data_IF_268322888961
#
_entry.id   IF_268322888961
#
_cell.length_a   1.000
_cell.length_b   1.000
_cell.length_c   1.000
_cell.angle_alpha   90.00
_cell.angle_beta   90.00
_cell.angle_gamma   90.00
#
_symmetry.space_group_name_H-M   'P 1'
#
loop_
_entity.id
_entity.type
_entity.pdbx_description
1 polymer ?
#
# COMPACT_ATOMS: atom_id res chain seq x y z
N UNK A 1 -6.48 6.71 9.14
CA UNK A 1 -5.53 7.25 8.41
C UNK A 1 -4.37 8.14 9.28
N UNK A 2 -3.70 8.75 8.77
CA UNK A 2 -2.53 9.15 9.14
C UNK A 2 -3.18 10.41 10.17
N UNK A 3 -2.58 10.55 11.08
CA UNK A 3 -2.93 11.83 11.96
C UNK A 3 -2.79 13.09 11.20
N UNK A 4 -4.00 13.74 11.40
CA UNK A 4 -4.23 15.20 10.73
C UNK A 4 -3.22 15.98 11.17
N UNK A 5 -1.85 16.16 12.20
CA UNK A 5 -0.83 16.61 12.51
C UNK A 5 0.01 16.24 11.60
N UNK A 6 0.22 15.36 10.19
CA UNK A 6 0.59 14.38 9.08
C UNK A 6 0.56 15.60 8.08
N UNK A 7 -0.91 15.77 8.20
CA UNK A 7 -1.60 16.25 6.96
C UNK A 7 -1.84 18.30 6.32
N UNK A 8 -2.14 18.47 5.61
CA UNK A 8 -2.30 19.85 5.13
C UNK A 8 -2.91 20.58 6.47
N UNK A 9 -3.75 20.26 7.13
CA UNK A 9 -4.73 21.02 8.19
C UNK A 9 -3.98 20.66 9.45
N UNK A 10 -3.56 21.33 9.60
CA UNK A 10 -2.79 21.21 11.18
C UNK A 10 -3.52 21.31 12.53
N UNK A 11 -4.75 22.22 12.41
CA UNK A 11 -5.92 22.74 12.71
C UNK A 11 -7.16 21.33 13.11
N UNK A 12 -6.69 20.44 12.52
CA UNK A 12 -8.16 19.52 11.93
C UNK A 12 -8.34 18.81 13.13
N UNK A 13 -9.22 18.62 14.30
CA UNK A 13 -9.59 17.26 15.35
C UNK A 13 -9.49 16.29 14.50
N UNK A 14 -8.55 14.98 15.27
CA UNK A 14 -8.71 13.70 14.73
C UNK A 14 -10.15 13.32 15.55
N UNK A 15 -10.84 12.96 14.47
CA UNK A 15 -12.33 12.05 15.02
C UNK A 15 -11.94 11.11 14.67
N UNK A 16 -11.86 10.33 15.85
CA UNK A 16 -11.39 9.08 15.44
C UNK A 16 -12.89 7.87 15.57
N UNK A 17 -13.69 8.18 15.48
CA UNK A 17 -15.51 7.76 15.81
C UNK A 17 -15.12 6.42 14.74
N UNK A 18 -14.60 6.12 13.78
CA UNK A 18 -14.89 4.87 13.11
C UNK A 18 -13.30 4.65 12.64
N UNK A 19 -12.67 3.71 12.61
CA UNK A 19 -11.65 2.85 12.27
C UNK A 19 -11.83 2.11 10.88
N UNK A 20 -10.76 1.71 10.50
CA UNK A 20 -10.40 1.26 8.85
C UNK A 20 -11.86 -0.08 9.04
N UNK A 21 -12.18 -0.62 10.25
CA UNK A 21 -12.76 -1.47 9.79
C UNK A 21 -14.52 -1.10 9.95
N UNK A 22 -14.48 -0.36 10.58
CA UNK A 22 -15.68 0.03 11.50
C UNK A 22 -16.36 1.01 9.79
N UNK A 23 -15.13 1.42 8.87
CA UNK A 23 -15.92 2.06 7.45
C UNK A 23 -15.88 1.12 6.68
N UNK A 24 -15.52 -0.04 6.51
CA UNK A 24 -15.70 -0.85 5.71
C UNK A 24 -17.12 -1.33 5.51
N UNK A 25 -17.53 -1.54 7.13
CA UNK A 25 -18.96 -1.95 7.35
C UNK A 25 -19.43 -0.97 7.36
N UNK A 26 -19.22 0.28 7.40
CA UNK A 26 -20.31 1.31 6.67
C UNK A 26 -20.16 1.30 5.74
N UNK A 27 -19.50 1.20 4.46
CA UNK A 27 -19.57 1.37 3.06
C UNK A 27 -20.09 -0.23 2.54
N UNK A 28 -20.30 -0.95 3.33
CA UNK A 28 -20.71 -2.05 3.22
C UNK A 28 -22.24 -2.36 3.24
N UNK A 29 -22.95 -1.46 4.38
CA UNK A 29 -23.81 -1.26 4.27
C UNK A 29 -24.38 -0.10 3.40
N UNK A 30 -23.77 0.72 3.00
CA UNK A 30 -24.22 1.57 1.95
C UNK A 30 -24.52 0.62 0.47
N UNK A 31 -23.70 0.03 0.60
CA UNK A 31 -23.96 -1.17 -0.91
C UNK A 31 -25.09 -1.93 -0.75
N UNK A 32 -26.11 -2.46 0.44
CA UNK A 32 -26.78 -2.85 0.95
C UNK A 32 -28.19 -1.75 0.72
N UNK A 33 -28.44 -0.67 1.17
CA UNK A 33 -29.43 0.46 1.23
C UNK A 33 -29.42 0.41 2.31
N UNK A 34 -28.25 0.46 3.07
CA UNK A 34 -28.64 0.60 4.67
C UNK A 34 -27.68 2.27 5.20
N UNK A 35 -28.06 2.92 5.75
CA UNK A 35 -27.78 3.54 6.83
C UNK A 35 -26.38 2.93 8.17
N UNK A 36 -25.86 4.09 9.14
CA UNK A 36 -24.84 3.37 9.49
C UNK A 36 -25.36 2.60 10.52
N UNK A 37 -27.10 3.17 10.97
CA UNK A 37 -28.06 2.38 12.02
C UNK A 37 -28.51 1.15 11.29
N UNK A 38 -28.39 0.80 10.41
CA UNK A 38 -29.23 -0.49 9.64
C UNK A 38 -30.65 -0.09 9.02
N UNK A 39 -30.67 1.58 9.18
CA UNK A 39 -31.99 2.05 8.41
C UNK A 39 -32.02 2.38 6.78
N UNK A 40 -32.97 1.61 6.11
CA UNK A 40 -33.08 1.81 4.66
C UNK A 40 -32.72 3.17 4.17
N UNK A 41 -31.91 3.23 3.29
CA UNK A 41 -31.91 4.70 2.48
C UNK A 41 -32.50 4.92 1.21
N UNK A 42 -33.06 3.59 0.80
CA UNK A 42 -33.48 3.27 -0.51
C UNK A 42 -32.69 2.62 -1.86
N UNK A 43 -32.08 2.98 -2.49
CA UNK A 43 -31.29 2.67 -3.36
C UNK A 43 -30.05 2.56 -3.10
N UNK A 44 -29.09 1.18 -2.85
CA UNK A 44 -27.65 1.08 -2.24
C UNK A 44 -26.92 1.47 -3.64
N UNK A 45 -25.86 1.69 -2.91
CA UNK A 45 -24.41 2.54 -3.62
C UNK A 45 -24.04 0.68 -4.19
N UNK A 46 -22.62 1.58 -4.84
CA UNK A 46 -21.86 0.09 -5.29
C UNK A 46 -20.30 0.30 -5.77
N UNK A 47 -20.09 0.72 -4.39
CA UNK A 47 -18.45 1.11 -4.21
C UNK A 47 -17.93 -0.46 -4.20
N UNK A 48 -17.16 -0.54 -4.61
CA UNK A 48 -15.58 -1.50 -4.46
C UNK A 48 -14.30 -1.21 -3.29
N UNK A 49 -14.98 -1.97 -2.16
CA UNK A 49 -13.89 -1.95 -1.43
C UNK A 49 -12.71 -2.52 -0.95
N UNK A 50 -11.54 -1.26 -1.17
CA UNK A 50 -10.31 -1.87 -0.93
C UNK A 50 -9.85 -1.60 0.47
N UNK A 51 -8.74 -1.75 0.95
CA UNK A 51 -8.47 -2.14 2.43
C UNK A 51 -6.59 -2.00 2.58
N UNK A 52 -5.80 -1.17 3.09
CA UNK A 52 -4.66 -0.97 3.15
C UNK A 52 -4.44 -2.05 4.24
N UNK A 53 -3.05 -2.87 3.53
CA UNK A 53 -2.18 -3.78 5.02
C UNK A 53 -1.24 -3.11 4.88
N UNK A 54 -0.11 -3.46 6.43
CA UNK A 54 1.28 -3.38 6.35
C UNK A 54 2.06 -4.71 6.62
N UNK A 55 2.84 -5.23 5.51
CA UNK A 55 3.19 -6.66 6.10
C UNK A 55 4.56 -6.71 6.59
N UNK A 56 5.12 -4.69 7.07
CA UNK A 56 6.31 -4.67 7.73
C UNK A 56 5.96 -3.98 9.35
N UNK A 57 4.93 -4.13 9.79
CA UNK A 57 4.40 -3.27 11.66
C UNK A 57 5.25 -4.68 12.25
N UNK A 58 5.78 -4.41 13.14
CA UNK A 58 6.44 -4.69 14.44
C UNK A 58 5.43 -5.99 14.84
N UNK A 59 4.24 -5.62 15.05
CA UNK A 59 2.98 -6.79 15.29
C UNK A 59 2.58 -7.32 14.46
N UNK A 60 3.28 -8.49 13.61
CA UNK A 60 2.18 -8.83 12.58
C UNK A 60 1.11 -9.61 13.09
N UNK A 61 1.03 -10.22 14.23
CA UNK A 61 -0.38 -10.97 14.34
C UNK A 61 -1.43 -10.03 14.45
N UNK A 62 -1.07 -9.30 15.18
CA UNK A 62 -2.29 -7.89 14.90
C UNK A 62 -2.70 -7.56 13.87
N UNK A 63 -2.04 -7.58 12.99
CA UNK A 63 -1.93 -6.69 11.25
C UNK A 63 -2.73 -8.02 10.68
N UNK A 64 -2.28 -9.17 11.01
CA UNK A 64 -3.36 -10.42 10.29
C UNK A 64 -4.84 -10.07 10.86
N UNK A 65 -5.11 -10.19 12.34
CA UNK A 65 -6.02 -10.19 12.88
C UNK A 65 -7.25 -8.78 12.71
N UNK A 66 -6.68 -8.05 12.12
CA UNK A 66 -7.14 -6.55 12.24
C UNK A 66 -7.59 -6.77 10.65
N UNK A 67 -6.89 -7.62 9.67
CA UNK A 67 -6.94 -7.89 8.14
C UNK A 67 -8.33 -8.71 8.38
N UNK A 68 -8.29 -9.74 8.96
CA UNK A 68 -9.38 -10.65 8.76
C UNK A 68 -10.87 -9.90 9.27
N UNK A 69 -11.08 -8.93 10.52
CA UNK A 69 -11.97 -8.10 10.08
C UNK A 69 -12.01 -7.08 9.61
N UNK A 70 -11.22 -6.62 8.34
CA UNK A 70 -11.67 -6.23 7.40
C UNK A 70 -12.05 -6.78 6.05
N UNK A 71 -11.62 -8.27 6.06
CA UNK A 71 -12.35 -9.09 4.65
C UNK A 71 -13.26 -9.56 5.50
N UNK A 72 -13.65 -9.78 6.77
CA UNK A 72 -15.08 -10.18 7.41
C UNK A 72 -16.12 -9.27 6.95
N UNK A 73 -15.52 -7.91 6.95
CA UNK A 73 -16.55 -6.72 7.08
C UNK A 73 -16.88 -5.93 5.80
N UNK A 74 -16.03 -6.94 4.68
CA UNK A 74 -16.87 -6.69 3.12
C UNK A 74 -15.58 -6.33 2.55
N UNK A 75 -14.49 -6.62 2.78
CA UNK A 75 -13.37 -5.86 1.83
C UNK A 75 -13.40 -6.91 0.68
N UNK A 76 -13.04 -6.68 -0.62
CA UNK A 76 -12.98 -6.74 -1.87
C UNK A 76 -11.10 -6.83 -2.54
N UNK A 77 -10.63 -6.30 -2.34
CA UNK A 77 -9.03 -6.10 -2.57
C UNK A 77 -8.33 -5.82 -1.22
N UNK A 78 -6.76 -5.87 -1.19
CA UNK A 78 -6.20 -5.08 -0.65
C UNK A 78 -4.95 -4.54 -1.25
N UNK A 79 -4.60 -3.91 -0.40
CA UNK A 79 -2.95 -2.77 -0.87
C UNK A 79 -2.34 -2.40 0.21
N UNK A 80 -0.93 -3.22 -0.33
CA UNK A 80 0.35 -3.57 0.83
C UNK A 80 0.51 -1.80 0.77
N UNK A 81 1.20 -1.47 1.81
CA UNK A 81 2.25 -0.31 2.04
C UNK A 81 3.69 -0.39 1.25
N UNK A 82 4.12 0.28 1.16
CA UNK A 82 5.51 0.02 0.27
C UNK A 82 6.53 -1.30 0.98
N UNK A 83 6.78 -2.48 0.00
CA UNK A 83 7.51 -3.75 -0.02
C UNK A 83 8.92 -3.32 -0.35
N UNK A 84 9.97 -3.30 0.70
CA UNK A 84 11.28 -3.61 0.44
C UNK A 84 11.94 -4.30 1.12
N UNK A 85 10.93 -5.47 1.73
CA UNK A 85 11.39 -6.33 2.20
C UNK A 85 10.22 -7.84 2.13
N UNK A 86 10.98 -8.96 1.20
CA UNK A 86 9.99 -9.48 0.51
C UNK A 86 9.94 -10.77 1.49
N UNK A 87 10.47 -10.64 2.81
CA UNK A 87 10.44 -11.61 3.75
C UNK A 87 9.32 -11.71 4.33
N UNK A 88 9.09 -10.26 5.09
CA UNK A 88 8.06 -9.98 5.52
C UNK A 88 6.68 -9.84 4.86
N UNK A 89 6.90 -9.76 3.22
CA UNK A 89 5.42 -9.95 2.54
C UNK A 89 5.31 -11.39 2.20
N UNK A 90 6.13 -12.39 1.80
CA UNK A 90 6.14 -14.11 2.05
C UNK A 90 5.30 -14.22 2.86
N UNK A 91 6.03 -13.67 3.93
CA UNK A 91 5.07 -14.64 5.66
C UNK A 91 4.01 -13.70 5.88
N UNK A 92 3.91 -12.28 5.63
CA UNK A 92 1.92 -11.89 5.58
C UNK A 92 1.44 -12.75 4.41
N UNK A 93 1.39 -12.55 3.64
CA UNK A 93 0.80 -13.62 2.14
C UNK A 93 0.11 -15.07 2.89
N UNK A 94 1.44 -15.38 3.15
CA UNK A 94 1.10 -17.02 3.74
C UNK A 94 0.18 -17.17 5.26
N UNK A 95 0.01 -16.05 5.72
CA UNK A 95 -1.03 -15.74 6.99
C UNK A 95 -1.98 -15.33 6.30
N UNK A 96 -2.44 -14.52 5.75
CA UNK A 96 -3.62 -14.45 4.58
C UNK A 96 -4.22 -15.25 4.00
N UNK A 97 -3.48 -16.78 3.34
CA UNK A 97 -4.16 -17.15 2.54
C UNK A 97 -4.95 -17.98 2.33
N UNK A 98 -6.07 -17.89 3.62
CA UNK A 98 -7.79 -18.25 3.64
C UNK A 98 -8.35 -16.93 3.53
N UNK A 99 -7.91 -15.93 3.99
CA UNK A 99 -8.88 -14.72 3.26
C UNK A 99 -9.06 -14.43 2.19
N UNK A 100 -8.43 -14.90 1.37
CA UNK A 100 -9.04 -14.96 -0.68
C UNK A 100 -9.39 -14.31 -1.36
N UNK A 101 -8.96 -12.98 -0.96
CA UNK A 101 -9.07 -11.61 -1.40
C UNK A 101 -7.62 -11.53 -2.15
N UNK A 102 -7.58 -10.66 -3.20
CA UNK A 102 -6.53 -9.89 -4.09
C UNK A 102 -5.80 -8.94 -3.66
N UNK A 103 -4.22 -9.09 -3.44
CA UNK A 103 -3.35 -8.48 -2.89
C UNK A 103 -3.04 -8.10 -4.13
N UNK A 104 -2.83 -5.84 -3.55
CA UNK A 104 -1.91 -5.74 -4.90
C UNK A 104 -0.57 -5.11 -4.39
N UNK A 105 0.24 -5.06 -4.45
CA UNK A 105 1.71 -4.59 -3.69
C UNK A 105 2.01 -3.48 -4.02
N UNK A 106 2.19 -2.69 -3.01
CA UNK A 106 2.88 -1.19 -3.07
C UNK A 106 4.08 -0.94 -3.64
N UNK A 107 4.85 -0.67 -4.42
CA UNK A 107 5.75 -0.15 -5.30
C UNK A 107 6.33 1.17 -5.01
N UNK A 108 7.23 1.90 -4.33
CA UNK A 108 7.65 3.10 -4.31
C UNK A 108 8.69 3.57 -4.28
N UNK A 109 8.84 4.36 -5.51
CA UNK A 109 10.68 4.66 -6.22
C UNK A 109 10.93 5.83 -4.40
N UNK A 110 12.30 4.90 -4.63
CA UNK A 110 12.80 6.18 -3.64
C UNK A 110 13.65 7.10 -3.87
N UNK A 111 13.21 8.66 -3.47
CA UNK A 111 13.90 9.85 -3.88
C UNK A 111 15.44 10.36 -2.94
N UNK A 112 15.72 10.36 -2.01
CA UNK A 112 16.85 9.70 -1.34
C UNK A 112 17.07 8.88 0.05
N UNK A 113 17.76 8.79 0.31
CA UNK A 113 18.07 8.00 1.48
C UNK A 113 17.23 9.10 2.98
N UNK A 114 16.94 10.23 2.87
CA UNK A 114 16.33 11.03 4.07
C UNK A 114 15.07 10.60 3.84
N UNK A 115 14.67 10.31 2.15
CA UNK A 115 12.69 9.77 2.12
C UNK A 115 12.85 8.49 2.42
N UNK A 116 13.85 7.33 2.44
CA UNK A 116 13.92 5.95 2.77
C UNK A 116 13.84 5.90 4.50
N UNK A 117 14.74 7.36 5.25
CA UNK A 117 14.55 6.97 6.94
C UNK A 117 13.03 7.47 6.87
N UNK A 118 12.31 8.42 6.05
CA UNK A 118 10.99 8.75 6.19
C UNK A 118 9.81 7.54 6.14
N UNK A 119 10.22 6.83 5.15
CA UNK A 119 9.47 5.57 5.24
C UNK A 119 9.18 4.58 6.49
N UNK A 120 10.99 4.54 6.76
CA UNK A 120 11.08 3.82 7.75
C UNK A 120 10.07 4.23 9.66
N UNK A 121 10.81 5.65 9.35
CA UNK A 121 10.54 6.25 10.78
C UNK A 121 9.02 6.65 11.12
N UNK A 122 8.18 7.40 10.22
CA UNK A 122 7.07 8.07 10.40
C UNK A 122 5.99 6.71 9.51
N UNK A 123 6.18 6.80 8.73
CA UNK A 123 5.17 5.62 7.96
C UNK A 123 5.24 4.20 8.13
N UNK A 124 6.58 3.48 8.95
CA UNK A 124 6.16 2.72 9.59
C UNK A 124 5.98 1.15 8.67
N UNK A 125 6.94 1.64 7.34
CA UNK A 125 7.35 0.80 6.01
C UNK A 125 8.73 0.56 6.75
N UNK A 126 8.90 -1.34 6.47
CA UNK A 126 10.05 -1.95 6.75
C UNK A 126 10.96 -1.70 5.75
N UNK A 127 12.04 -0.76 5.76
CA UNK A 127 13.20 -0.71 5.12
C UNK A 127 14.45 -1.62 5.49
N UNK A 128 15.01 -2.32 4.75
CA UNK A 128 15.86 -3.11 5.27
C UNK A 128 17.06 -2.26 5.11
N UNK A 129 18.34 -2.38 6.23
CA UNK A 129 19.36 -1.40 6.00
C UNK A 129 20.29 -1.98 5.08
N UNK A 130 20.04 -2.84 4.23
CA UNK A 130 20.62 -2.86 3.11
C UNK A 130 20.32 -1.59 2.04
N UNK A 131 18.89 -1.61 1.61
CA UNK A 131 18.19 -0.74 1.00
C UNK A 131 18.83 1.00 1.67
N UNK A 132 18.69 1.17 2.71
CA UNK A 132 19.68 2.68 3.50
C UNK A 132 20.74 2.26 3.03
N UNK A 133 21.54 1.61 2.92
CA UNK A 133 22.98 1.55 3.35
C UNK A 133 23.09 2.17 1.48
N UNK A 134 21.94 1.07 0.50
CA UNK A 134 22.85 1.48 -0.85
C UNK A 134 21.67 2.97 -1.55
N UNK A 135 21.02 3.71 -1.09
CA UNK A 135 20.31 4.85 -0.95
C UNK A 135 21.57 5.90 -0.54
N UNK A 136 22.29 5.38 0.24
CA UNK A 136 23.77 6.54 1.47
C UNK A 136 24.61 6.29 0.10
N UNK A 137 25.23 5.76 -0.84
CA UNK A 137 25.87 5.58 -1.89
C UNK A 137 25.71 7.05 -3.15
N UNK A 138 24.41 6.85 -2.73
CA UNK A 138 24.14 7.99 -4.02
C UNK A 138 24.51 9.29 -3.47
N UNK A 139 26.13 10.20 -4.64
CA UNK A 139 26.11 11.32 -4.08
C UNK A 139 25.48 12.27 -4.61
N UNK A 140 24.64 12.17 -5.70
CA UNK A 140 24.13 13.30 -6.10
C UNK A 140 22.54 13.02 -5.94
N UNK A 141 21.41 14.15 -5.82
CA UNK A 141 20.01 14.35 -6.06
C UNK A 141 19.62 12.89 -7.39
N UNK A 142 20.27 13.48 -8.44
CA UNK A 142 20.23 12.25 -9.72
C UNK A 142 20.27 10.91 -9.29
N UNK A 143 21.31 10.51 -8.77
CA UNK A 143 22.04 9.01 -8.36
C UNK A 143 20.92 8.38 -7.69
N UNK A 144 20.29 9.18 -6.81
CA UNK A 144 19.96 9.00 -5.67
C UNK A 144 18.49 7.94 -6.26
N UNK A 145 17.42 9.29 -7.09
CA UNK A 145 16.96 8.94 -7.95
C UNK A 145 16.89 7.53 -8.67
N UNK A 146 17.99 7.83 -9.40
CA UNK A 146 18.57 6.70 -10.57
C UNK A 146 17.90 5.35 -9.05
N UNK A 147 18.83 4.95 -7.91
CA UNK A 147 19.20 4.13 -7.47
C UNK A 147 17.31 3.89 -6.85
N UNK A 148 16.80 4.42 -6.24
CA UNK A 148 15.63 4.27 -5.94
C UNK A 148 14.73 3.84 -6.93
N UNK A 149 14.60 4.22 -8.07
CA UNK A 149 14.26 3.68 -9.25
C UNK A 149 14.05 2.03 -9.78
N UNK A 150 15.54 2.10 -9.30
CA UNK A 150 16.43 0.40 -9.71
C UNK A 150 16.03 -0.14 -8.44
N UNK A 151 15.96 -0.04 -7.27
CA UNK A 151 15.23 -0.61 -5.85
C UNK A 151 13.89 -1.14 -6.40
N UNK A 152 13.20 0.15 -6.84
CA UNK A 152 11.59 0.02 -7.01
C UNK A 152 11.56 -1.13 -8.31
N UNK A 153 11.73 -1.50 -9.04
CA UNK A 153 12.06 -2.21 -10.23
C UNK A 153 12.57 -3.87 -9.44
N UNK A 154 13.43 -4.23 -9.18
CA UNK A 154 14.15 -5.54 -8.24
C UNK A 154 12.73 -5.61 -7.69
N UNK A 155 11.89 -4.73 -6.71
CA UNK A 155 10.80 -5.05 -5.87
C UNK A 155 9.54 -5.35 -6.62
N UNK A 156 9.39 -4.66 -7.75
CA UNK A 156 8.26 -4.91 -8.67
C UNK A 156 8.24 -6.58 -9.33
N UNK A 157 9.76 -6.96 -9.62
CA UNK A 157 10.08 -8.28 -10.33
C UNK A 157 9.80 -8.98 -9.80
N UNK A 158 10.56 -8.97 -8.30
CA UNK A 158 10.31 -10.08 -7.33
C UNK A 158 8.60 -10.36 -6.42
N UNK A 159 8.17 -9.26 -6.66
CA UNK A 159 6.64 -9.33 -6.25
C UNK A 159 5.72 -10.03 -7.37
N UNK A 160 6.08 -10.15 -8.20
CA UNK A 160 5.35 -10.54 -9.45
C UNK A 160 4.71 -11.33 -9.75
N UNK A 161 4.88 -12.33 -8.84
CA UNK A 161 4.56 -14.32 -8.91
C UNK A 161 3.94 -14.24 -7.89
N UNK A 162 4.07 -13.07 -7.00
CA UNK A 162 3.24 -13.10 -5.48
C UNK A 162 2.39 -12.35 -5.33
N UNK A 163 1.64 -11.68 -5.57
CA UNK A 163 0.43 -10.79 -5.54
C UNK A 163 -0.30 -10.29 -6.98
N UNK A 164 -1.39 -10.19 -6.85
CA UNK A 164 -2.33 -10.57 -7.96
C UNK A 164 -2.00 -8.75 -8.62
N UNK A 165 -1.00 -7.85 -8.30
CA UNK A 165 -1.12 -6.54 -9.01
C UNK A 165 -0.25 -5.86 -8.25
N UNK A 166 0.22 -4.64 -8.75
CA UNK A 166 1.14 -3.35 -8.40
C UNK A 166 0.29 -2.79 -8.47
N UNK A 167 0.44 -1.44 -7.28
CA UNK A 167 0.39 -0.13 -7.10
C UNK A 167 1.62 0.56 -7.01
N UNK A 168 1.94 1.42 -8.10
CA UNK A 168 3.03 1.82 -8.41
C UNK A 168 2.94 3.39 -7.79
N UNK A 169 4.12 3.84 -6.91
CA UNK A 169 3.48 5.64 -6.50
C UNK A 169 4.42 6.36 -7.59
N UNK A 170 4.15 7.17 -7.97
CA UNK A 170 4.62 8.40 -8.35
C UNK A 170 5.03 9.91 -7.51
N UNK A 171 6.03 9.78 -6.86
CA UNK A 171 6.58 10.49 -5.43
C UNK A 171 6.64 12.05 -6.01
N UNK A 172 5.81 13.12 -6.37
CA UNK A 172 5.94 14.22 -6.25
C UNK A 172 5.29 14.70 -7.65
N UNK A 173 4.42 13.91 -8.59
CA UNK A 173 4.18 14.11 -9.45
C UNK A 173 4.78 13.19 -10.73
N UNK A 174 6.19 12.94 -10.27
CA UNK A 174 6.96 12.66 -11.73
C UNK A 174 6.25 11.26 -12.20
N UNK A 175 5.32 11.00 -12.83
CA UNK A 175 4.92 10.19 -13.42
C UNK A 175 5.63 8.85 -14.42
N UNK A 176 6.95 10.11 -14.93
CA UNK A 176 8.00 9.49 -15.51
C UNK A 176 9.05 8.04 -15.21
N UNK A 177 8.86 8.29 -13.82
CA UNK A 177 9.84 7.28 -12.12
C UNK A 177 8.45 5.99 -12.78
N UNK A 178 7.11 5.83 -12.27
CA UNK A 178 6.42 5.15 -12.58
C UNK A 178 6.27 4.17 -13.49
N UNK A 179 6.78 4.85 -15.09
CA UNK A 179 6.36 4.24 -15.89
C UNK A 179 7.69 3.51 -16.06
N UNK A 180 8.95 4.10 -15.56
CA UNK A 180 10.67 3.24 -15.98
C UNK A 180 10.66 1.86 -14.87
N UNK A 181 9.62 2.40 -13.72
CA UNK A 181 9.52 0.82 -12.74
C UNK A 181 8.86 0.01 -13.80
N UNK A 182 7.72 0.35 -14.40
CA UNK A 182 6.92 -0.44 -15.14
C UNK A 182 7.36 -1.09 -16.25
N UNK A 183 8.56 -1.00 -16.65
CA UNK A 183 9.30 -1.05 -18.18
C UNK A 183 9.98 -2.40 -17.25
N UNK A 184 10.48 -2.58 -15.86
CA UNK A 184 10.86 -3.73 -15.63
C UNK A 184 10.41 -5.01 -15.86
N UNK A 185 8.94 -5.17 -15.76
CA UNK A 185 8.17 -6.26 -16.47
C UNK A 185 8.17 -6.62 -17.97
N UNK A 186 8.80 -5.65 -19.07
CA UNK A 186 8.81 -5.86 -20.29
C UNK A 186 7.84 -5.12 -20.83
N UNK A 187 8.17 -4.24 -21.49
CA UNK A 187 7.17 -3.50 -22.44
C UNK A 187 6.22 -4.72 -23.25
N UNK A 188 5.17 -5.33 -22.43
CA UNK A 188 4.26 -5.41 -24.03
C UNK A 188 3.24 -4.47 -24.50
N UNK A 189 4.38 -4.25 -25.56
CA UNK A 189 3.48 -3.77 -26.39
C UNK A 189 2.24 -4.46 -26.99
N UNK A 190 0.87 -4.67 -26.61
CA UNK A 190 -0.11 -4.73 -27.52
C UNK A 190 0.23 -5.46 -29.10
N UNK A 191 0.27 -6.43 -29.54
CA UNK A 191 0.57 -6.43 -30.87
C UNK A 191 -0.92 -5.32 -31.28
N UNK A 192 -0.78 -4.39 -32.17
CA UNK A 192 -1.91 -4.06 -33.03
C UNK A 192 -2.08 -4.99 -33.93
N UNK A 193 -3.68 -5.02 -33.44
CA UNK A 193 -4.37 -5.86 -34.23
C UNK A 193 -5.03 -5.24 -35.54
#
# INVERSE_FOLDING_TARGET
GDPPKMGNYPDATAVFDVDAIGLVNIVQNLNRGLDIGGNPIGVGTSFVIGVGANPGVPNLDEEIRRFEYKVEAGAEYAVTQPVFDLSLLETFLRQIEHCRIPVVAGIWPLVSVRNAEFMKNELRVSVPNSILDRMAQAKTPEAAREEGIAIAREMLVAVHHMVQGAQISAPMGRYASAVDVLEALGSSRPATA
#
